data_IF_075232022831
#
_entry.id   IF_075232022831
#
_cell.length_a   1.000
_cell.length_b   1.000
_cell.length_c   1.000
_cell.angle_alpha   90.00
_cell.angle_beta   90.00
_cell.angle_gamma   90.00
#
_symmetry.space_group_name_H-M   'P 1'
#
loop_
_entity.id
_entity.type
_entity.pdbx_description
1 polymer ?
#
# COMPACT_ATOMS: atom_id res chain seq x y z
N UNK A 1 -1.89 27.55 -36.76
CA UNK A 1 -0.78 27.80 -37.48
C UNK A 1 0.00 26.85 -36.43
N UNK A 2 0.28 25.61 -37.07
CA UNK A 2 1.70 24.65 -36.85
C UNK A 2 1.62 23.87 -35.46
N UNK A 3 1.12 23.10 -34.79
CA UNK A 3 1.07 22.09 -33.88
C UNK A 3 2.59 21.25 -33.83
N UNK A 4 3.62 21.83 -34.72
CA UNK A 4 4.43 21.46 -34.59
C UNK A 4 6.37 22.10 -34.21
N UNK A 5 5.98 22.52 -33.06
CA UNK A 5 7.43 23.67 -32.57
C UNK A 5 7.50 23.04 -30.55
N UNK A 6 6.88 22.85 -29.84
CA UNK A 6 7.11 22.35 -28.53
C UNK A 6 7.73 21.25 -28.15
N UNK A 7 8.18 20.15 -28.85
CA UNK A 7 8.47 19.16 -28.38
C UNK A 7 10.31 18.78 -28.74
N UNK A 8 11.07 19.85 -28.15
CA UNK A 8 12.44 19.71 -28.04
C UNK A 8 12.99 20.12 -26.70
N UNK A 9 13.09 18.62 -25.77
CA UNK A 9 14.04 18.45 -24.59
C UNK A 9 13.09 17.35 -24.11
N UNK A 10 13.72 16.33 -24.64
CA UNK A 10 15.47 16.04 -24.15
C UNK A 10 15.70 14.99 -25.00
N UNK A 11 15.74 15.04 -26.73
CA UNK A 11 17.09 14.41 -27.12
C UNK A 11 18.37 14.38 -26.86
N UNK A 12 19.23 13.80 -25.67
CA UNK A 12 20.18 13.81 -25.61
C UNK A 12 20.80 12.75 -24.47
N UNK A 13 21.38 11.68 -25.07
CA UNK A 13 21.74 10.44 -24.83
C UNK A 13 22.73 10.31 -23.31
N UNK A 14 21.69 10.34 -22.28
CA UNK A 14 22.09 10.06 -21.01
C UNK A 14 21.30 9.24 -20.81
N UNK A 15 22.11 7.82 -20.46
CA UNK A 15 21.93 6.59 -19.26
C UNK A 15 21.14 7.28 -17.89
N UNK A 16 19.96 7.42 -17.19
CA UNK A 16 19.09 7.49 -16.18
C UNK A 16 19.13 6.56 -15.59
N UNK A 17 19.63 6.14 -14.53
CA UNK A 17 19.74 5.08 -13.54
C UNK A 17 18.65 4.94 -13.32
N UNK A 18 17.97 3.61 -12.40
CA UNK A 18 16.63 3.69 -11.61
C UNK A 18 16.01 4.46 -10.27
N UNK A 19 17.29 5.06 -9.71
CA UNK A 19 17.82 5.96 -8.73
C UNK A 19 17.75 7.28 -9.19
N UNK A 20 18.15 7.80 -10.11
CA UNK A 20 17.78 9.16 -10.88
C UNK A 20 16.32 9.42 -10.57
N UNK A 21 15.72 8.23 -11.70
CA UNK A 21 13.94 8.35 -11.66
C UNK A 21 13.22 8.65 -10.59
N UNK A 22 13.63 7.53 -9.33
CA UNK A 22 13.19 7.94 -8.07
C UNK A 22 12.86 9.11 -7.41
N UNK A 23 14.32 9.81 -7.86
CA UNK A 23 15.08 11.11 -7.01
C UNK A 23 14.31 11.99 -7.85
N UNK A 24 13.90 12.06 -9.16
CA UNK A 24 13.20 13.52 -9.99
C UNK A 24 11.68 13.00 -9.76
N UNK A 25 11.12 11.63 -8.93
CA UNK A 25 9.50 11.84 -8.74
C UNK A 25 9.21 11.84 -7.74
N UNK A 26 10.42 12.11 -6.50
CA UNK A 26 10.31 11.99 -5.01
C UNK A 26 9.50 10.65 -4.32
N UNK A 27 10.37 9.58 -4.97
CA UNK A 27 9.41 7.79 -4.68
C UNK A 27 10.53 7.41 -3.79
N UNK A 28 10.11 6.19 -2.64
CA UNK A 28 10.96 5.52 -2.00
C UNK A 28 11.29 4.48 -2.55
N UNK A 29 12.19 3.63 -3.22
CA UNK A 29 12.26 2.48 -3.62
C UNK A 29 13.17 1.50 -2.64
N UNK A 30 12.04 0.19 -3.14
CA UNK A 30 12.26 -0.82 -2.28
C UNK A 30 13.00 -1.86 -3.29
N UNK A 31 14.18 -2.25 -3.00
CA UNK A 31 14.35 -3.04 -4.10
C UNK A 31 14.57 -4.45 -3.28
N UNK A 32 13.60 -5.57 -3.62
CA UNK A 32 14.01 -7.03 -3.10
C UNK A 32 14.95 -8.06 -4.13
N UNK A 33 16.11 -8.52 -3.63
CA UNK A 33 16.97 -9.34 -4.89
C UNK A 33 16.16 -10.35 -3.60
N UNK A 34 15.68 -11.52 -4.90
CA UNK A 34 15.17 -13.00 -4.74
C UNK A 34 16.30 -13.68 -5.22
N UNK A 35 16.84 -14.10 -4.53
CA UNK A 35 17.58 -15.42 -4.69
C UNK A 35 18.99 -15.62 -4.91
N UNK A 36 20.21 -16.52 -4.16
CA UNK A 36 21.24 -16.53 -4.02
C UNK A 36 21.96 -17.05 -5.37
N UNK A 37 22.96 -15.97 -6.30
CA UNK A 37 23.35 -16.44 -7.59
C UNK A 37 23.87 -18.24 -7.90
N UNK A 38 23.29 -19.29 -8.42
CA UNK A 38 23.59 -20.46 -9.34
C UNK A 38 23.92 -19.48 -10.55
N UNK A 39 25.06 -19.93 -11.17
CA UNK A 39 25.52 -19.63 -12.90
C UNK A 39 24.84 -20.58 -13.91
N UNK A 40 23.74 -19.81 -14.34
CA UNK A 40 23.28 -20.35 -15.59
C UNK A 40 21.82 -20.31 -15.60
N UNK A 41 21.00 -19.32 -15.47
CA UNK A 41 19.85 -19.08 -16.38
C UNK A 41 19.36 -17.51 -16.58
N UNK A 42 19.26 -17.22 -17.60
CA UNK A 42 18.14 -15.40 -17.66
C UNK A 42 17.35 -15.55 -16.83
N UNK A 43 17.10 -14.27 -16.22
CA UNK A 43 16.23 -13.58 -15.30
C UNK A 43 15.53 -12.19 -15.52
N UNK A 44 14.21 -12.53 -15.99
CA UNK A 44 13.72 -10.81 -16.27
C UNK A 44 13.60 -10.38 -14.59
N UNK A 45 13.59 -9.05 -14.15
CA UNK A 45 13.54 -8.78 -13.02
C UNK A 45 12.48 -7.64 -12.63
N UNK A 46 10.99 -7.51 -12.78
CA UNK A 46 10.31 -6.97 -12.19
C UNK A 46 10.17 -6.04 -10.92
N UNK A 47 9.69 -4.84 -11.54
CA UNK A 47 10.12 -3.27 -10.23
C UNK A 47 9.02 -3.21 -10.08
N UNK A 48 8.00 -3.02 -8.93
CA UNK A 48 6.83 -2.70 -8.86
C UNK A 48 7.20 -0.92 -8.19
N UNK A 49 6.61 -0.25 -8.23
CA UNK A 49 6.88 1.32 -7.26
C UNK A 49 5.28 1.85 -6.62
N UNK A 50 5.39 1.93 -5.64
CA UNK A 50 3.78 2.78 -4.89
C UNK A 50 4.35 4.22 -4.59
N UNK A 51 2.94 4.82 -5.18
CA UNK A 51 3.07 5.89 -4.83
C UNK A 51 2.31 6.36 -3.34
N UNK A 52 2.81 7.04 -2.09
CA UNK A 52 1.67 6.86 -1.25
C UNK A 52 0.70 7.41 -1.15
N UNK A 53 -0.28 7.27 -2.14
CA UNK A 53 -1.42 7.22 -2.31
C UNK A 53 -2.46 6.19 -2.82
N UNK A 54 -1.49 5.39 -3.21
CA UNK A 54 -2.49 3.80 -2.28
C UNK A 54 -2.92 3.26 -4.26
N UNK A 55 -2.07 3.66 -4.82
CA UNK A 55 -2.55 3.72 -6.64
C UNK A 55 -1.36 3.05 -7.28
N UNK A 56 -1.03 1.17 -7.35
CA UNK A 56 -0.09 0.74 -8.02
C UNK A 56 -0.31 1.61 -9.45
N UNK A 57 1.33 2.02 -9.66
CA UNK A 57 2.26 2.18 -11.16
C UNK A 57 2.90 1.16 -11.81
N UNK A 58 1.80 0.09 -12.61
CA UNK A 58 2.96 -0.77 -13.26
C UNK A 58 3.64 -0.38 -14.33
N UNK A 59 5.03 -0.65 -14.27
CA UNK A 59 5.83 0.22 -15.23
C UNK A 59 6.62 -0.78 -15.49
N UNK A 60 6.67 -1.36 -16.85
CA UNK A 60 7.39 -2.47 -17.46
C UNK A 60 8.94 -2.19 -17.92
N UNK A 61 9.52 -2.78 -17.52
CA UNK A 61 11.18 -2.72 -17.81
C UNK A 61 11.95 -4.32 -18.67
N UNK A 62 12.39 -3.85 -19.60
CA UNK A 62 12.87 -5.05 -20.06
C UNK A 62 14.24 -4.64 -20.05
N UNK A 63 14.86 -5.55 -19.41
CA UNK A 63 16.25 -5.57 -18.91
C UNK A 63 16.96 -6.86 -19.65
N UNK A 64 17.84 -6.42 -20.32
CA UNK A 64 19.09 -7.16 -21.49
C UNK A 64 20.21 -6.93 -20.75
N UNK A 65 20.44 -8.80 -20.29
CA UNK A 65 21.97 -8.90 -20.16
C UNK A 65 22.90 -9.02 -21.31
N UNK A 66 23.97 -8.29 -21.28
CA UNK A 66 24.64 -8.40 -22.36
C UNK A 66 26.83 -9.24 -21.45
N UNK A 67 27.30 -10.27 -21.41
CA UNK A 67 28.05 -10.53 -21.16
C UNK A 67 29.20 -10.22 -22.02
N UNK A 68 30.03 -9.08 -21.36
CA UNK A 68 31.11 -8.92 -21.85
C UNK A 68 32.62 -9.54 -21.56
N UNK A 69 33.03 -10.36 -22.40
CA UNK A 69 34.48 -11.28 -22.18
C UNK A 69 35.26 -10.33 -21.81
N UNK A 70 36.07 -10.28 -20.43
CA UNK A 70 37.82 -10.83 -20.53
C UNK A 70 38.23 -10.43 -18.64
N UNK A 71 38.88 -11.38 -18.51
CA UNK A 71 40.41 -11.31 -17.48
C UNK A 71 40.23 -10.28 -16.05
N UNK A 72 40.45 -11.19 -15.24
CA UNK A 72 40.88 -10.92 -14.24
C UNK A 72 41.39 -9.30 -13.63
N UNK A 73 40.92 -8.53 -12.62
CA UNK A 73 41.78 -7.82 -11.42
C UNK A 73 40.19 -7.72 -10.53
N UNK A 74 40.61 -7.99 -8.85
CA UNK A 74 40.03 -7.70 -7.96
C UNK A 74 39.59 -6.56 -7.73
N UNK A 75 38.37 -5.65 -8.44
CA UNK A 75 37.96 -4.85 -7.59
C UNK A 75 35.83 -4.47 -7.72
N UNK A 76 35.58 -4.30 -6.36
CA UNK A 76 34.26 -4.23 -6.29
C UNK A 76 33.59 -2.95 -7.17
N UNK A 77 33.45 -2.77 -8.40
CA UNK A 77 32.20 -2.10 -9.07
C UNK A 77 30.92 -2.48 -9.54
N UNK A 78 29.84 -1.97 -8.98
CA UNK A 78 28.57 -2.49 -9.39
C UNK A 78 28.16 -2.80 -10.82
N UNK A 79 27.55 -3.49 -11.27
CA UNK A 79 26.31 -4.07 -12.38
C UNK A 79 25.79 -2.78 -13.05
N UNK A 80 26.20 -2.38 -14.15
CA UNK A 80 25.13 -1.71 -14.73
C UNK A 80 23.90 -1.98 -15.28
N UNK A 81 22.51 -1.70 -14.73
CA UNK A 81 21.54 -2.17 -15.84
C UNK A 81 20.91 -1.36 -16.89
N UNK A 82 20.90 -1.53 -18.16
CA UNK A 82 19.80 -0.67 -19.01
C UNK A 82 18.73 -0.92 -19.27
N UNK A 83 17.40 -0.47 -19.52
CA UNK A 83 16.40 -0.77 -19.58
C UNK A 83 15.17 0.13 -20.39
N UNK A 84 14.42 0.12 -21.00
CA UNK A 84 13.56 1.01 -22.02
C UNK A 84 12.19 0.74 -21.55
N UNK A 85 11.95 1.77 -21.05
CA UNK A 85 10.49 1.66 -20.40
C UNK A 85 9.24 2.62 -21.65
N UNK A 86 7.97 1.80 -21.21
CA UNK A 86 7.00 2.50 -22.28
C UNK A 86 5.33 2.28 -21.68
N UNK A 87 4.93 3.75 -21.15
CA UNK A 87 3.94 4.14 -21.01
C UNK A 87 2.50 4.56 -21.60
N UNK A 88 1.66 3.82 -21.15
CA UNK A 88 0.46 4.04 -22.16
C UNK A 88 -0.12 5.85 -22.13
N UNK A 89 -0.57 5.87 -23.41
CA UNK A 89 -0.93 8.14 -23.43
C UNK A 89 -1.49 8.35 -22.66
N UNK A 90 -2.45 7.70 -22.24
CA UNK A 90 -3.31 8.47 -21.18
C UNK A 90 -3.69 9.05 -19.99
N UNK A 91 -2.98 8.16 -19.03
CA UNK A 91 -2.77 8.88 -17.68
C UNK A 91 -1.53 9.65 -17.39
N UNK A 92 -0.65 10.36 -18.43
CA UNK A 92 0.25 11.25 -18.03
C UNK A 92 0.05 12.57 -18.58
N UNK A 93 -1.36 12.40 -19.17
CA UNK A 93 -1.93 14.22 -19.44
C UNK A 93 -2.61 14.60 -17.81
N UNK A 94 -3.40 14.07 -17.01
CA UNK A 94 -3.31 14.11 -15.75
C UNK A 94 -2.22 14.71 -14.86
N UNK A 95 -1.13 13.43 -14.86
CA UNK A 95 0.11 13.79 -14.06
C UNK A 95 0.73 15.34 -14.24
N UNK A 96 1.01 15.94 -15.21
CA UNK A 96 1.48 16.90 -16.03
C UNK A 96 0.84 18.46 -15.63
N UNK A 97 -0.22 18.02 -15.30
CA UNK A 97 -1.71 19.17 -15.37
C UNK A 97 -1.07 19.65 -13.85
N UNK A 98 -0.91 18.82 -12.59
CA UNK A 98 -0.81 18.98 -11.57
C UNK A 98 0.77 19.30 -10.66
N UNK A 99 1.67 19.41 -12.05
CA UNK A 99 3.12 20.35 -12.00
C UNK A 99 3.14 21.20 -12.33
N UNK A 100 2.59 21.60 -12.83
CA UNK A 100 2.51 23.76 -13.51
C UNK A 100 1.72 24.02 -11.98
N UNK A 101 1.01 23.88 -10.85
CA UNK A 101 0.82 24.33 -10.04
C UNK A 101 2.26 24.90 -9.09
N UNK A 102 2.93 24.04 -8.78
CA UNK A 102 4.19 23.97 -7.85
C UNK A 102 5.44 24.21 -8.53
N UNK A 103 5.80 24.73 -9.84
CA UNK A 103 6.95 25.47 -10.05
C UNK A 103 6.86 27.20 -10.44
N UNK A 104 5.71 27.88 -9.72
CA UNK A 104 6.03 29.01 -10.21
C UNK A 104 5.90 29.68 -8.58
N UNK A 105 6.11 29.11 -7.27
CA UNK A 105 6.60 29.77 -6.21
C UNK A 105 7.99 29.96 -5.54
N UNK A 106 8.67 29.89 -6.12
CA UNK A 106 10.15 29.92 -5.38
C UNK A 106 11.52 30.44 -6.72
N UNK A 107 10.86 32.15 -6.42
CA UNK A 107 11.82 32.91 -7.11
C UNK A 107 11.34 34.48 -6.50
N UNK A 108 11.78 35.27 -4.91
CA UNK A 108 11.65 36.22 -4.88
C UNK A 108 12.34 36.31 -3.27
N UNK A 109 13.31 35.90 -2.88
CA UNK A 109 13.59 36.45 -1.59
C UNK A 109 14.38 37.76 -1.55
N UNK A 110 13.66 39.11 -1.58
CA UNK A 110 14.48 40.12 -1.31
C UNK A 110 14.17 40.87 0.75
N UNK A 111 14.81 40.46 1.02
CA UNK A 111 14.75 40.66 2.75
C UNK A 111 14.02 42.34 2.67
N UNK A 112 12.82 42.03 3.18
CA UNK A 112 12.29 43.55 3.80
C UNK A 112 11.44 43.11 5.20
N UNK A 113 12.29 43.28 6.43
CA UNK A 113 11.63 43.51 7.28
C UNK A 113 10.78 44.09 7.77
N UNK A 114 9.66 43.54 7.74
CA UNK A 114 8.31 44.63 7.83
C UNK A 114 8.37 44.21 9.82
N UNK A 115 8.32 45.45 10.61
CA UNK A 115 7.83 45.42 11.91
C UNK A 115 6.42 45.35 12.19
N UNK A 116 6.53 44.69 13.15
CA UNK A 116 5.06 44.85 14.46
C UNK A 116 4.05 44.08 13.93
N UNK A 117 3.97 42.86 14.93
CA UNK A 117 2.87 42.98 16.39
C UNK A 117 3.82 41.96 17.16
N UNK A 118 2.91 42.60 18.17
CA UNK A 118 3.67 42.52 20.11
C UNK A 118 3.92 40.76 20.38
N UNK A 119 5.00 40.46 19.71
CA UNK A 119 6.34 39.73 20.79
C UNK A 119 6.12 38.49 21.07
N UNK A 120 5.20 38.07 21.44
CA UNK A 120 5.32 36.94 21.81
C UNK A 120 5.11 35.58 21.02
N UNK A 121 6.69 35.01 20.99
CA UNK A 121 6.64 33.82 20.32
C UNK A 121 6.12 32.57 20.79
N UNK A 122 5.03 31.65 19.95
CA UNK A 122 4.54 30.65 20.44
C UNK A 122 5.23 29.42 21.22
N UNK A 123 6.86 29.44 21.01
CA UNK A 123 7.51 28.26 21.30
C UNK A 123 7.72 29.60 22.95
N UNK A 124 8.42 28.40 24.08
CA UNK A 124 9.01 28.99 24.98
C UNK A 124 10.84 29.08 24.90
N UNK A 125 11.14 29.31 25.90
CA UNK A 125 12.67 29.49 26.32
C UNK A 125 13.32 28.19 25.59
N UNK A 126 14.06 28.31 24.86
CA UNK A 126 14.59 27.02 24.15
C UNK A 126 15.82 26.02 25.70
N UNK A 127 16.12 26.98 26.41
CA UNK A 127 16.29 26.18 27.55
C UNK A 127 15.67 25.81 28.82
N UNK A 128 14.07 25.77 28.27
CA UNK A 128 13.43 25.06 29.24
C UNK A 128 13.17 24.02 28.74
N UNK A 129 13.17 23.78 27.47
CA UNK A 129 12.42 22.01 26.85
C UNK A 129 13.67 21.38 25.87
N UNK A 130 15.15 21.98 26.60
CA UNK A 130 15.69 20.76 26.15
C UNK A 130 15.77 19.08 26.40
N UNK A 131 15.96 18.27 25.60
CA UNK A 131 16.79 18.32 24.23
C UNK A 131 15.99 18.81 23.18
N UNK A 132 14.43 18.86 23.44
CA UNK A 132 13.68 19.28 22.40
C UNK A 132 13.61 20.55 21.81
N UNK A 133 13.13 20.77 20.52
CA UNK A 133 13.09 22.18 19.91
C UNK A 133 11.37 22.39 19.64
N UNK A 134 11.50 23.61 19.67
CA UNK A 134 10.63 24.27 19.33
C UNK A 134 10.25 25.16 17.82
N UNK A 135 9.81 24.81 16.75
CA UNK A 135 9.73 25.75 15.57
C UNK A 135 8.12 25.93 15.18
N UNK A 136 8.34 27.57 14.51
CA UNK A 136 7.26 28.19 14.45
C UNK A 136 7.31 28.66 12.56
N UNK A 137 5.98 28.17 12.05
CA UNK A 137 6.27 29.06 10.71
C UNK A 137 5.17 30.09 10.80
N UNK A 138 5.71 30.94 10.56
CA UNK A 138 4.38 32.20 10.57
C UNK A 138 3.42 32.27 9.08
N UNK A 139 3.33 31.54 7.84
CA UNK A 139 3.18 31.57 7.24
C UNK A 139 2.43 30.62 6.88
N UNK A 140 2.34 29.32 7.77
CA UNK A 140 1.34 28.22 7.67
C UNK A 140 0.50 28.47 9.27
N UNK A 141 1.29 29.06 9.97
CA UNK A 141 0.22 29.21 11.53
C UNK A 141 0.67 28.11 12.31
N UNK A 142 2.05 27.02 12.17
CA UNK A 142 1.89 25.69 12.43
C UNK A 142 3.19 26.24 13.73
N UNK A 143 3.15 25.22 14.62
CA UNK A 143 4.13 24.99 15.92
C UNK A 143 4.12 24.11 15.60
N UNK A 144 5.53 23.43 15.74
CA UNK A 144 5.63 21.88 15.89
C UNK A 144 7.08 22.01 17.04
N UNK A 145 7.13 20.88 17.72
CA UNK A 145 8.02 20.56 18.71
C UNK A 145 8.16 19.18 18.75
N UNK A 146 9.97 19.15 18.23
CA UNK A 146 10.30 18.03 17.67
C UNK A 146 11.46 17.48 19.42
N UNK A 147 12.02 16.91 19.20
CA UNK A 147 12.03 15.72 20.91
C UNK A 147 12.64 15.10 20.21
N UNK A 148 13.25 14.53 18.61
CA UNK A 148 13.87 13.45 18.42
C UNK A 148 15.30 13.68 18.68
N UNK A 149 16.03 14.98 20.08
CA UNK A 149 17.43 14.67 20.58
C UNK A 149 16.57 14.16 21.80
N UNK A 150 15.68 13.54 22.20
CA UNK A 150 15.56 13.05 23.76
C UNK A 150 16.03 12.16 24.25
N UNK A 151 16.99 11.71 25.56
CA UNK A 151 17.62 10.34 25.63
C UNK A 151 16.99 9.68 26.59
N UNK A 152 15.47 10.28 27.07
CA UNK A 152 14.48 9.44 28.16
C UNK A 152 13.34 10.02 27.81
N UNK A 153 12.39 9.34 28.29
CA UNK A 153 10.22 9.76 28.93
C UNK A 153 10.78 10.61 29.32
N UNK A 154 11.71 10.71 30.79
CA UNK A 154 11.39 12.06 31.56
C UNK A 154 11.89 13.37 30.89
N UNK A 155 12.85 13.40 29.60
CA UNK A 155 13.13 14.69 28.66
C UNK A 155 11.74 15.29 28.17
N UNK A 156 10.85 14.22 27.79
CA UNK A 156 9.57 14.68 27.06
C UNK A 156 8.89 14.91 28.32
N UNK A 157 8.64 14.55 29.36
CA UNK A 157 7.74 15.07 30.46
C UNK A 157 8.39 16.20 31.16
N UNK A 158 9.27 16.80 31.05
CA UNK A 158 9.83 17.91 31.84
C UNK A 158 9.85 18.59 30.83
N UNK A 159 10.35 18.78 29.53
CA UNK A 159 9.92 19.57 28.29
C UNK A 159 8.69 20.31 28.31
N UNK A 160 7.49 19.38 28.77
CA UNK A 160 6.26 19.59 28.38
C UNK A 160 5.83 19.87 30.53
N UNK A 161 5.61 19.69 30.89
CA UNK A 161 5.27 19.65 32.24
C UNK A 161 5.92 20.72 33.02
N UNK A 162 6.79 21.24 33.24
CA UNK A 162 8.35 21.88 33.67
C UNK A 162 8.44 23.62 33.30
N UNK A 163 8.47 23.66 31.95
CA UNK A 163 8.29 24.71 30.93
C UNK A 163 7.19 25.51 30.88
N UNK A 164 7.52 26.73 30.93
CA UNK A 164 6.71 27.93 30.43
C UNK A 164 5.99 27.87 28.85
N UNK A 165 4.98 27.01 29.02
CA UNK A 165 4.64 27.29 27.01
C UNK A 165 3.68 28.52 27.35
N UNK A 166 3.40 29.37 26.23
CA UNK A 166 2.80 30.59 26.24
C UNK A 166 1.53 30.18 25.27
N UNK A 167 1.24 28.87 24.75
CA UNK A 167 0.17 28.56 24.45
C UNK A 167 0.02 27.30 24.59
N UNK A 168 -1.43 26.85 25.41
CA UNK A 168 -1.23 25.10 25.26
C UNK A 168 -1.78 24.44 23.87
N UNK A 169 -2.24 24.59 22.91
CA UNK A 169 -2.74 24.32 21.54
C UNK A 169 -1.46 24.36 20.85
N UNK A 170 -0.70 23.76 20.21
CA UNK A 170 -0.04 23.26 19.62
C UNK A 170 -0.23 22.41 17.97
N UNK A 171 0.47 22.57 16.59
CA UNK A 171 0.10 22.03 15.74
C UNK A 171 0.40 20.80 15.95
N UNK A 172 2.06 20.25 16.04
CA UNK A 172 2.54 19.16 15.85
C UNK A 172 3.71 18.38 17.08
N UNK A 173 3.82 17.09 17.12
CA UNK A 173 4.75 16.95 18.05
C UNK A 173 5.10 15.67 17.19
N UNK A 174 6.93 15.57 16.85
CA UNK A 174 7.71 15.06 16.08
C UNK A 174 8.60 14.48 17.31
N UNK A 175 8.99 13.58 16.95
CA UNK A 175 10.08 12.07 17.32
C UNK A 175 10.49 11.14 16.53
N UNK A 176 12.13 11.45 16.10
CA UNK A 176 12.54 10.74 14.88
C UNK A 176 13.93 10.26 15.58
N UNK A 177 13.86 8.78 14.94
CA UNK A 177 15.51 7.97 15.17
C UNK A 177 16.06 8.59 16.57
N UNK A 178 15.04 8.40 17.38
CA UNK A 178 15.32 7.96 18.60
C UNK A 178 15.43 6.86 19.78
N UNK A 179 16.41 6.69 20.26
CA UNK A 179 16.30 5.64 21.28
C UNK A 179 16.31 5.25 21.93
N UNK A 180 15.95 6.77 22.59
CA UNK A 180 16.35 7.09 24.35
C UNK A 180 14.78 6.87 24.87
N UNK A 181 13.74 7.28 24.15
CA UNK A 181 12.46 7.09 24.81
C UNK A 181 12.02 6.32 24.13
N UNK A 182 11.72 5.25 25.03
CA UNK A 182 10.75 4.28 25.59
C UNK A 182 9.13 3.66 25.66
N UNK A 183 9.26 4.88 26.57
CA UNK A 183 7.38 5.32 26.44
C UNK A 183 6.88 6.27 26.68
N UNK A 184 5.76 6.61 26.11
CA UNK A 184 4.98 8.04 26.75
C UNK A 184 4.35 7.61 27.69
N UNK A 185 4.43 8.34 28.91
CA UNK A 185 4.28 8.24 30.10
C UNK A 185 2.39 9.04 30.64
N UNK A 186 2.37 8.62 31.99
CA UNK A 186 0.48 9.41 31.84
C UNK A 186 1.36 10.98 32.13
N UNK A 187 0.57 11.58 31.68
CA UNK A 187 0.70 13.06 31.51
C UNK A 187 2.20 13.49 30.38
N UNK A 188 2.90 12.66 29.50
CA UNK A 188 3.50 13.21 28.55
C UNK A 188 3.69 14.45 28.26
N UNK A 189 3.00 14.78 28.00
CA UNK A 189 2.67 16.58 27.44
C UNK A 189 1.73 17.54 28.40
N UNK A 190 1.80 16.57 29.53
CA UNK A 190 0.97 17.81 30.57
C UNK A 190 -0.26 18.01 30.00
N UNK A 191 -0.56 19.69 29.88
CA UNK A 191 -1.61 20.70 29.29
C UNK A 191 -1.23 20.44 27.53
N UNK A 192 -0.21 20.44 27.03
CA UNK A 192 0.21 20.69 25.98
C UNK A 192 -0.96 19.69 24.85
N UNK A 193 -1.27 20.50 24.49
CA UNK A 193 -2.25 19.22 23.27
C UNK A 193 -1.96 19.75 21.42
N UNK A 194 -2.29 18.47 21.06
CA UNK A 194 -1.67 18.35 19.94
C UNK A 194 -2.72 17.92 18.85
N UNK A 195 -2.72 18.50 17.28
CA UNK A 195 -2.93 18.16 16.15
C UNK A 195 -2.38 16.51 15.57
N UNK A 196 -1.41 16.46 15.44
CA UNK A 196 -0.85 15.91 14.76
C UNK A 196 0.38 15.33 15.80
N UNK A 197 0.85 14.21 15.73
CA UNK A 197 1.72 13.40 16.53
C UNK A 197 2.31 12.33 15.43
N UNK A 198 3.91 12.26 14.77
CA UNK A 198 4.51 11.88 14.41
C UNK A 198 5.55 11.34 15.00
N UNK A 199 5.68 9.76 15.39
CA UNK A 199 7.17 9.26 16.30
C UNK A 199 7.20 8.30 14.86
N UNK A 200 8.14 8.13 14.60
CA UNK A 200 8.70 7.27 13.65
C UNK A 200 10.52 6.87 14.17
N UNK A 201 10.90 5.71 13.20
CA UNK A 201 12.05 4.81 13.39
C UNK A 201 12.79 5.22 15.14
N UNK A 202 12.14 4.68 15.67
CA UNK A 202 12.27 4.90 17.56
C UNK A 202 12.29 3.51 18.20
N UNK A 203 12.67 3.33 19.55
CA UNK A 203 12.66 2.44 20.30
C UNK A 203 11.32 2.56 21.22
N UNK A 204 9.87 3.50 20.92
CA UNK A 204 8.93 3.52 21.47
C UNK A 204 8.26 2.14 22.06
N UNK A 205 7.80 1.84 22.99
CA UNK A 205 7.72 0.34 23.13
C UNK A 205 6.27 0.71 24.14
N UNK A 206 5.87 1.12 24.58
CA UNK A 206 4.28 1.67 25.29
C UNK A 206 3.79 3.02 25.01
N UNK A 207 2.73 3.49 25.21
CA UNK A 207 1.50 4.51 24.84
C UNK A 207 1.21 4.85 26.08
N UNK A 208 0.75 4.95 27.13
CA UNK A 208 0.30 5.40 28.23
C UNK A 208 -1.45 5.72 27.77
N UNK A 209 -2.78 5.25 28.56
CA UNK A 209 -3.48 5.94 27.86
C UNK A 209 -3.77 7.50 28.52
N UNK A 210 -3.54 7.84 29.62
CA UNK A 210 -3.30 9.46 29.75
C UNK A 210 -2.37 10.44 29.03
N UNK A 211 -1.34 10.19 27.99
CA UNK A 211 -0.68 10.66 27.44
C UNK A 211 -1.09 11.43 25.99
N UNK A 212 -2.07 10.63 25.91
CA UNK A 212 -2.82 11.48 24.29
C UNK A 212 -4.32 12.12 24.88
N UNK A 213 -5.37 11.38 25.65
CA UNK A 213 -6.09 12.08 26.29
C UNK A 213 -6.47 13.42 26.57
N UNK A 214 -5.40 14.36 26.51
CA UNK A 214 -5.47 16.04 26.53
C UNK A 214 -5.65 16.27 25.08
N UNK A 215 -5.48 15.23 24.15
CA UNK A 215 -5.53 15.92 22.87
C UNK A 215 -6.69 15.30 21.68
N UNK A 216 -7.40 14.46 23.13
CA UNK A 216 -8.72 13.91 22.23
C UNK A 216 -9.93 14.35 21.41
N UNK A 217 -10.03 15.56 21.80
CA UNK A 217 -11.03 16.52 20.52
C UNK A 217 -10.15 17.21 19.33
N UNK A 218 -8.55 17.00 19.37
CA UNK A 218 -7.44 17.95 18.71
C UNK A 218 -6.81 16.85 18.08
N UNK A 219 -6.36 16.25 18.66
CA UNK A 219 -5.50 15.22 17.43
C UNK A 219 -6.21 14.53 16.66
N UNK A 220 -6.10 14.84 15.44
CA UNK A 220 -6.09 14.32 13.86
C UNK A 220 -5.54 13.11 13.20
N UNK A 221 -4.21 13.46 13.61
CA UNK A 221 -3.55 12.39 13.04
C UNK A 221 -2.62 11.71 13.91
N UNK A 222 -2.18 10.74 14.14
CA UNK A 222 -1.15 9.50 15.11
C UNK A 222 -0.62 8.43 14.49
N UNK A 223 0.36 9.07 13.85
CA UNK A 223 1.49 7.74 13.37
C UNK A 223 2.47 7.54 14.84
N UNK A 224 3.07 6.08 14.80
CA UNK A 224 3.57 5.58 15.67
C UNK A 224 4.43 4.54 14.77
N UNK A 225 4.87 4.73 14.08
CA UNK A 225 5.85 3.61 12.97
C UNK A 225 7.29 2.96 13.03
N UNK A 226 7.77 2.44 12.23
CA UNK A 226 9.15 1.76 12.61
C UNK A 226 9.80 1.84 13.70
N UNK A 227 8.66 1.37 14.57
CA UNK A 227 9.18 1.36 15.95
C UNK A 227 9.29 -0.22 16.91
N UNK A 228 9.14 -0.56 18.22
CA UNK A 228 9.06 -1.44 19.15
C UNK A 228 7.51 -1.28 20.00
N UNK A 229 6.54 -0.40 19.32
CA UNK A 229 5.59 -0.39 19.81
C UNK A 229 4.61 -1.73 20.21
N UNK A 230 4.47 -2.29 21.59
CA UNK A 230 3.73 -3.72 21.78
C UNK A 230 2.41 -3.39 22.35
N UNK A 231 2.43 -2.03 23.17
CA UNK A 231 1.60 -1.82 24.16
C UNK A 231 0.71 -0.24 23.48
N UNK A 232 -0.48 -0.49 23.38
CA UNK A 232 -1.03 1.17 22.68
C UNK A 232 -2.22 0.41 23.58
N UNK A 233 -3.07 1.95 23.93
CA UNK A 233 -3.93 2.39 24.51
C UNK A 233 -5.54 2.06 23.88
N UNK A 234 -5.19 1.18 23.57
CA UNK A 234 -6.81 0.59 23.09
C UNK A 234 -8.09 1.23 23.22
N UNK A 235 -8.04 0.74 24.53
CA UNK A 235 -9.94 1.24 25.46
C UNK A 235 -9.75 2.65 25.39
N UNK A 236 -8.87 3.67 25.19
CA UNK A 236 -9.23 4.78 24.74
C UNK A 236 -9.78 5.72 23.72
N UNK A 237 -9.52 4.57 22.83
CA UNK A 237 -9.57 5.09 20.95
C UNK A 237 -11.15 5.78 20.84
N UNK A 238 -12.29 5.05 21.94
CA UNK A 238 -13.63 5.85 21.61
C UNK A 238 -13.14 7.56 21.96
N UNK A 239 -12.39 7.54 23.32
CA UNK A 239 -12.25 8.77 24.14
C UNK A 239 -12.22 10.04 22.88
N UNK A 240 -10.64 9.72 21.83
CA UNK A 240 -9.85 10.20 20.95
C UNK A 240 -11.41 10.53 19.97
N UNK A 241 -11.91 11.90 20.22
CA UNK A 241 -13.32 12.21 19.26
C UNK A 241 -12.90 12.87 18.09
N UNK A 242 -11.05 13.56 18.11
CA UNK A 242 -10.45 13.87 16.91
C UNK A 242 -10.38 13.27 16.29
N UNK A 243 -9.74 11.44 16.13
CA UNK A 243 -8.78 11.14 15.55
C UNK A 243 -9.20 10.35 14.81
N UNK A 244 -8.75 10.60 13.25
CA UNK A 244 -9.11 10.53 12.14
C UNK A 244 -8.44 9.23 11.57
N UNK A 245 -6.90 9.42 11.96
CA UNK A 245 -5.34 8.86 10.99
C UNK A 245 -4.87 8.59 11.98
N UNK A 246 -4.88 6.85 11.84
CA UNK A 246 -3.96 6.25 12.99
C UNK A 246 -3.47 4.98 12.31
N UNK A 247 -1.96 5.48 12.36
CA UNK A 247 -0.43 4.72 11.22
C UNK A 247 -0.07 4.20 12.34
N UNK A 248 0.30 3.03 12.70
CA UNK A 248 0.94 1.90 13.51
C UNK A 248 1.91 0.98 12.80
N UNK A 249 2.69 1.12 11.48
CA UNK A 249 2.81 0.40 10.46
C UNK A 249 4.34 0.12 11.49
N UNK A 250 4.78 -1.39 10.96
CA UNK A 250 6.31 -1.64 11.39
C UNK A 250 6.66 -1.86 13.09
N UNK A 251 5.60 -2.21 13.72
CA UNK A 251 5.89 -2.71 14.75
C UNK A 251 5.65 -3.76 15.46
N UNK A 252 5.34 -4.20 16.64
CA UNK A 252 5.53 -5.87 16.95
C UNK A 252 3.74 -6.32 17.65
N UNK A 253 2.77 -5.50 17.06
CA UNK A 253 1.28 -5.99 17.12
C UNK A 253 1.65 -7.42 17.11
N UNK A 254 1.01 -8.28 18.46
CA UNK A 254 0.81 -9.88 17.60
C UNK A 254 -1.15 -9.79 17.67
N UNK A 255 -2.16 -9.19 18.51
CA UNK A 255 -3.20 -9.09 18.16
C UNK A 255 -4.20 -7.55 17.97
N UNK A 256 -5.56 -8.01 17.81
CA UNK A 256 -5.84 -6.53 17.80
C UNK A 256 -7.12 -6.71 18.65
N UNK A 257 -7.42 -5.87 20.15
CA UNK A 257 -8.39 -6.12 20.50
C UNK A 257 -9.60 -4.95 20.08
N UNK A 258 -11.48 -5.76 20.39
CA UNK A 258 -12.39 -4.71 20.06
C UNK A 258 -11.93 -3.01 19.89
N UNK A 259 -12.25 -2.75 18.41
CA UNK A 259 -11.69 -1.69 17.68
C UNK A 259 -13.07 -0.75 17.73
N UNK A 260 -13.02 0.04 18.69
CA UNK A 260 -14.15 0.92 18.46
C UNK A 260 -13.93 2.56 18.68
N UNK A 261 -14.27 2.92 17.22
CA UNK A 261 -14.19 4.52 17.48
C UNK A 261 -15.08 4.69 16.53
N UNK A 262 -15.23 6.26 17.12
CA UNK A 262 -16.78 7.68 16.24
C UNK A 262 -16.41 8.45 15.29
N UNK A 263 -14.93 8.05 15.00
CA UNK A 263 -14.20 9.14 14.43
C UNK A 263 -13.17 8.89 12.99
N UNK A 264 -12.97 7.12 13.24
CA UNK A 264 -11.33 6.77 12.43
C UNK A 264 -11.83 6.23 10.88
N UNK A 265 -11.04 6.89 10.29
CA UNK A 265 -11.35 7.28 9.03
C UNK A 265 -10.56 6.40 7.96
N UNK A 266 -9.50 6.02 8.81
CA UNK A 266 -8.01 5.34 7.80
C UNK A 266 -7.30 5.14 9.02
N UNK A 267 -7.54 3.61 9.03
CA UNK A 267 -6.42 2.55 9.75
C UNK A 267 -5.44 2.25 9.48
N UNK A 268 -3.95 1.89 9.14
CA UNK A 268 -2.71 1.50 8.91
C UNK A 268 -1.74 0.53 9.95
N UNK A 269 -2.54 -0.47 9.96
CA UNK A 269 -1.45 -1.62 10.78
C UNK A 269 -0.39 -2.42 10.43
N UNK A 270 -0.02 -2.18 9.37
CA UNK A 270 0.46 -3.10 8.31
C UNK A 270 2.07 -3.36 8.75
N UNK A 271 2.96 -4.69 8.49
CA UNK A 271 4.22 -4.78 8.55
C UNK A 271 4.12 -4.89 9.98
N UNK A 272 3.72 -6.37 10.72
CA UNK A 272 3.57 -6.40 12.41
C UNK A 272 3.14 -7.92 12.19
N UNK A 273 2.84 -8.46 13.73
CA UNK A 273 2.77 -9.74 13.88
C UNK A 273 1.64 -10.27 13.96
N UNK A 274 0.18 -9.71 13.68
CA UNK A 274 -1.03 -10.18 14.16
C UNK A 274 -1.37 -10.92 13.88
N UNK A 275 -1.60 -11.99 14.42
CA UNK A 275 -2.51 -13.34 13.89
C UNK A 275 -3.61 -13.18 14.50
N UNK A 276 -4.36 -12.72 15.62
CA UNK A 276 -5.38 -12.85 16.19
C UNK A 276 -6.62 -11.15 16.10
N UNK A 277 -7.41 -11.71 16.02
CA UNK A 277 -8.28 -10.04 15.85
C UNK A 277 -9.68 -10.38 16.66
N UNK A 278 -9.92 -9.51 17.81
CA UNK A 278 -11.20 -9.97 18.93
C UNK A 278 -12.12 -9.44 17.85
N UNK A 279 -13.39 -9.91 18.06
CA UNK A 279 -14.68 -9.52 18.30
C UNK A 279 -15.34 -8.35 18.71
N UNK A 280 -16.44 -7.39 17.92
CA UNK A 280 -16.62 -6.36 18.70
C UNK A 280 -15.94 -5.01 17.96
N UNK A 281 -15.35 -4.89 16.34
CA UNK A 281 -15.37 -3.59 15.93
C UNK A 281 -16.35 -2.94 15.64
N UNK A 282 -16.30 -1.68 16.16
CA UNK A 282 -17.53 -0.68 15.85
C UNK A 282 -16.82 0.49 15.30
N UNK A 283 -16.86 0.96 13.75
CA UNK A 283 -15.77 1.88 12.83
C UNK A 283 -16.39 2.25 11.91
N UNK A 284 -17.90 3.25 12.23
CA UNK A 284 -19.02 3.70 11.74
C UNK A 284 -17.94 4.90 10.01
N UNK A 285 -17.02 5.36 10.38
CA UNK A 285 -16.41 6.24 9.34
C UNK A 285 -15.37 5.52 8.50
N UNK A 286 -15.14 4.58 9.14
CA UNK A 286 -13.82 3.45 8.55
C UNK A 286 -13.93 3.46 7.11
N UNK A 287 -12.58 4.13 6.14
CA UNK A 287 -13.03 4.22 4.78
C UNK A 287 -11.48 3.17 4.22
N UNK A 288 -10.20 3.07 5.04
CA UNK A 288 -9.50 2.61 4.70
C UNK A 288 -9.20 1.83 6.03
N UNK A 289 -8.62 0.07 5.40
CA UNK A 289 -7.83 -0.12 6.30
C UNK A 289 -6.90 -0.88 5.35
N UNK A 290 -5.63 -1.28 6.32
CA UNK A 290 -4.45 -1.31 6.12
C UNK A 290 -3.62 -2.65 6.62
N UNK A 291 -4.30 -3.97 6.53
CA UNK A 291 -3.60 -4.66 7.50
C UNK A 291 -2.43 -5.32 6.85
N UNK A 292 -1.96 -5.25 5.56
CA UNK A 292 -0.81 -6.06 5.17
C UNK A 292 0.44 -6.45 5.96
N UNK A 293 1.20 -7.19 5.22
CA UNK A 293 2.04 -8.28 6.03
C UNK A 293 2.16 -8.30 7.55
N UNK A 294 1.05 -8.81 7.81
CA UNK A 294 0.50 -10.00 9.47
C UNK A 294 0.33 -10.91 9.06
N UNK A 295 -0.06 -11.89 10.05
CA UNK A 295 -0.29 -13.16 9.86
C UNK A 295 -2.32 -13.40 10.18
N UNK A 296 -2.63 -13.18 9.61
CA UNK A 296 -3.75 -12.66 9.77
C UNK A 296 -4.58 -13.81 8.88
N UNK A 297 -5.28 -14.91 9.25
CA UNK A 297 -6.20 -16.02 8.49
C UNK A 297 -7.32 -15.85 8.50
N UNK A 298 -7.75 -15.55 9.52
CA UNK A 298 -9.65 -14.84 9.57
C UNK A 298 -9.88 -13.83 9.96
N UNK A 299 -11.16 -13.35 9.72
CA UNK A 299 -11.16 -11.55 10.08
C UNK A 299 -12.51 -11.86 11.22
N UNK A 300 -12.84 -11.35 12.37
CA UNK A 300 -14.38 -11.93 13.00
C UNK A 300 -15.68 -11.66 12.08
N UNK A 301 -16.81 -12.38 12.45
CA UNK A 301 -17.79 -12.10 11.66
C UNK A 301 -18.26 -10.36 11.83
N UNK A 302 -18.85 -10.12 10.84
CA UNK A 302 -18.80 -8.74 11.19
C UNK A 302 -18.21 -7.61 11.02
N UNK A 303 -16.91 -7.60 10.92
CA UNK A 303 -15.55 -6.75 11.58
C UNK A 303 -16.16 -5.31 10.82
N UNK A 304 -16.66 -5.44 10.33
CA UNK A 304 -16.82 -3.65 9.73
C UNK A 304 -18.11 -3.60 8.76
N UNK A 305 -19.44 -4.11 9.74
CA UNK A 305 -20.49 -4.16 9.27
C UNK A 305 -21.27 -2.59 9.67
N UNK A 306 -20.67 -1.96 10.62
CA UNK A 306 -21.21 -0.17 10.38
C UNK A 306 -20.59 0.55 9.89
N UNK A 307 -19.10 0.30 9.16
CA UNK A 307 -18.88 1.05 8.30
C UNK A 307 -19.05 1.41 7.06
N UNK A 308 -20.41 1.83 6.95
CA UNK A 308 -20.89 2.39 5.48
C UNK A 308 -20.37 3.17 4.02
N UNK A 309 -19.11 3.66 4.68
CA UNK A 309 -18.68 4.37 4.00
C UNK A 309 -17.29 3.84 3.36
N UNK A 310 -16.97 2.45 3.86
CA UNK A 310 -15.53 1.61 3.62
C UNK A 310 -15.66 1.94 2.23
N UNK A 311 -14.08 2.26 1.67
CA UNK A 311 -13.77 1.95 0.54
C UNK A 311 -12.32 0.68 0.07
N UNK A 312 -11.55 0.95 1.13
CA UNK A 312 -10.24 0.47 0.47
C UNK A 312 -9.83 -0.63 1.69
N UNK A 313 -9.92 -1.90 1.51
CA UNK A 313 -8.95 -2.82 2.25
C UNK A 313 -8.33 -3.70 1.67
N UNK A 314 -6.69 -3.59 2.68
CA UNK A 314 -5.61 -4.69 2.12
C UNK A 314 -5.20 -5.33 3.21
N UNK A 315 -5.22 -6.59 3.11
CA UNK A 315 -4.42 -7.46 3.43
C UNK A 315 -3.81 -8.37 2.96
N UNK A 316 -2.96 -7.51 1.91
CA UNK A 316 -1.52 -8.09 0.71
C UNK A 316 -1.22 -8.99 1.82
N UNK A 317 0.00 -9.91 1.76
CA UNK A 317 0.98 -11.04 2.60
C UNK A 317 0.30 -11.73 3.55
N UNK A 318 -0.78 -11.49 4.03
CA UNK A 318 -1.34 -11.86 5.25
C UNK A 318 -1.31 -13.86 5.21
N UNK A 319 -2.01 -14.38 5.95
CA UNK A 319 -2.16 -15.49 5.82
C UNK A 319 -3.36 -16.71 5.54
N UNK A 320 -4.08 -15.99 4.60
CA UNK A 320 -5.47 -16.54 4.45
C UNK A 320 -5.40 -17.99 3.35
N UNK A 321 -4.67 -18.73 2.86
CA UNK A 321 -3.95 -19.42 2.42
C UNK A 321 -4.21 -20.69 3.29
N UNK A 322 -4.17 -22.10 2.66
CA UNK A 322 -4.65 -22.22 1.31
C UNK A 322 -5.66 -22.05 0.82
N UNK A 323 -6.67 -21.57 2.18
CA UNK A 323 -8.02 -22.01 1.26
C UNK A 323 -8.98 -20.71 2.01
N UNK A 324 -9.17 -19.57 1.17
CA UNK A 324 -10.17 -18.23 1.84
C UNK A 324 -11.35 -19.11 1.62
N UNK A 325 -12.22 -19.03 3.03
CA UNK A 325 -13.09 -19.56 3.52
C UNK A 325 -14.74 -19.44 3.28
N UNK A 326 -15.36 -19.94 3.28
CA UNK A 326 -17.09 -18.91 2.72
C UNK A 326 -17.07 -18.12 3.87
N UNK A 327 -17.65 -16.86 3.40
CA UNK A 327 -18.21 -15.46 4.22
C UNK A 327 -16.70 -15.02 4.95
N UNK A 328 -15.65 -15.10 4.14
CA UNK A 328 -14.18 -14.92 5.58
C UNK A 328 -14.26 -13.34 5.16
N UNK A 329 -14.90 -12.51 4.15
CA UNK A 329 -14.60 -11.30 3.67
C UNK A 329 -16.08 -10.68 3.57
N UNK A 330 -17.17 -10.59 4.59
CA UNK A 330 -18.29 -9.89 4.34
C UNK A 330 -18.28 -7.89 4.37
N UNK A 331 -18.51 -7.46 3.11
CA UNK A 331 -18.80 -5.75 3.10
C UNK A 331 -20.44 -5.75 3.18
N UNK A 332 -20.38 -4.63 4.04
CA UNK A 332 -21.69 -3.85 3.61
C UNK A 332 -22.13 -2.45 3.15
N UNK A 333 -20.48 -1.82 3.11
CA UNK A 333 -19.90 -0.81 2.34
C UNK A 333 -20.66 -0.93 0.75
N UNK A 334 -21.60 0.15 0.36
CA UNK A 334 -21.92 0.59 -1.06
C UNK A 334 -20.54 1.41 -2.00
N UNK A 335 -19.67 1.65 -1.02
CA UNK A 335 -18.58 1.87 -1.73
C UNK A 335 -17.38 1.80 -1.91
N UNK A 336 -17.44 0.48 -1.33
CA UNK A 336 -16.20 -0.18 -1.29
C UNK A 336 -15.37 -0.58 -3.54
N UNK A 337 -14.06 -0.30 -3.19
CA UNK A 337 -13.88 -0.13 -4.41
C UNK A 337 -12.49 -0.61 -4.84
N UNK A 338 -11.53 -1.17 -3.35
CA UNK A 338 -10.62 -2.06 -3.85
C UNK A 338 -10.58 -3.21 -2.85
N UNK A 339 -10.03 -4.54 -3.30
CA UNK A 339 -10.14 -5.49 -1.95
C UNK A 339 -8.65 -6.10 -2.89
N UNK A 340 -7.24 -5.83 -1.50
CA UNK A 340 -6.15 -6.19 -1.95
C UNK A 340 -6.18 -7.23 -0.55
N UNK A 341 -5.73 -8.80 -1.83
CA UNK A 341 -5.15 -9.96 -1.54
C UNK A 341 -4.40 -10.54 -2.00
N UNK A 342 -3.43 -9.91 -2.06
CA UNK A 342 -1.96 -10.12 -3.01
C UNK A 342 -1.49 -11.04 -2.13
N UNK A 343 -0.58 -12.06 -2.47
CA UNK A 343 0.44 -12.78 -1.78
C UNK A 343 0.20 -13.67 -0.72
N UNK A 344 -1.15 -14.14 -0.34
CA UNK A 344 -2.02 -14.57 0.78
C UNK A 344 -1.35 -16.33 0.51
N UNK A 345 -0.97 -16.86 -0.43
CA UNK A 345 -0.79 -18.32 -0.71
C UNK A 345 -2.11 -19.15 -0.87
N UNK A 346 -3.21 -17.89 -1.48
CA UNK A 346 -4.59 -18.86 -1.58
C UNK A 346 -4.54 -19.75 -2.85
N UNK A 347 -5.06 -20.94 -2.54
CA UNK A 347 -4.93 -21.78 -3.80
C UNK A 347 -6.43 -22.32 -4.23
N UNK A 348 -7.38 -21.77 -3.71
CA UNK A 348 -8.31 -22.33 -3.50
C UNK A 348 -9.83 -21.48 -2.91
N UNK A 349 -10.84 -20.72 -3.31
CA UNK A 349 -11.69 -19.98 -2.66
C UNK A 349 -12.96 -21.10 -2.50
N UNK A 350 -13.61 -20.98 -1.69
CA UNK A 350 -14.91 -21.62 -1.36
C UNK A 350 -16.71 -20.79 -1.82
N UNK A 351 -17.28 -21.31 -2.39
CA UNK A 351 -18.28 -20.17 -2.77
C UNK A 351 -18.80 -19.01 -1.59
N UNK A 352 -19.37 -17.99 -1.97
CA UNK A 352 -19.29 -16.48 -1.12
C UNK A 352 -18.03 -16.49 -0.08
N UNK A 353 -16.81 -16.25 -0.40
CA UNK A 353 -15.63 -16.68 -0.01
C UNK A 353 -15.56 -14.85 0.44
N UNK A 354 -15.67 -14.35 -0.44
CA UNK A 354 -16.13 -12.73 -0.61
C UNK A 354 -17.55 -12.34 -0.99
N UNK A 355 -18.18 -11.58 -0.41
CA UNK A 355 -19.29 -10.88 -0.57
C UNK A 355 -19.86 -9.55 -0.03
N UNK A 356 -20.50 -8.95 -1.23
CA UNK A 356 -21.05 -7.67 -0.59
C UNK A 356 -20.54 -6.59 -1.06
N UNK A 357 -19.07 -6.87 -2.38
CA UNK A 357 -18.34 -5.81 -2.83
C UNK A 357 -19.68 -5.03 -3.83
N UNK A 358 -19.35 -4.29 -4.98
CA UNK A 358 -19.44 -3.47 -5.97
C UNK A 358 -19.36 -4.16 -6.83
N UNK A 359 -19.94 -3.52 -8.18
CA UNK A 359 -19.87 -3.97 -9.69
C UNK A 359 -18.87 -3.30 -9.93
N UNK A 360 -18.54 -1.78 -9.17
CA UNK A 360 -17.44 -1.31 -9.80
C UNK A 360 -15.95 -1.68 -8.69
N UNK A 361 -16.12 -2.50 -8.14
CA UNK A 361 -15.04 -3.36 -6.93
C UNK A 361 -13.74 -3.98 -7.66
N UNK A 362 -12.44 -4.02 -7.66
CA UNK A 362 -11.07 -4.13 -7.86
C UNK A 362 -10.87 -5.04 -7.12
N UNK A 363 -10.33 -6.42 -6.89
CA UNK A 363 -10.40 -7.60 -6.26
C UNK A 363 -9.05 -7.73 -6.48
N UNK A 364 -7.99 -8.05 -6.16
CA UNK A 364 -6.47 -8.10 -6.24
C UNK A 364 -6.00 -9.72 -5.58
N UNK A 365 -5.60 -10.68 -6.65
CA UNK A 365 -5.33 -11.79 -6.30
C UNK A 365 -4.21 -12.10 -6.57
N UNK A 366 -3.43 -11.09 -7.16
CA UNK A 366 -1.71 -11.36 -7.90
C UNK A 366 -0.93 -12.52 -6.66
N UNK A 367 -0.14 -12.84 -7.39
CA UNK A 367 0.79 -13.85 -6.50
C UNK A 367 0.31 -14.47 -4.92
N UNK A 368 -1.07 -15.19 -5.76
CA UNK A 368 -1.53 -16.60 -5.38
C UNK A 368 -1.12 -17.35 -6.13
N UNK A 369 -1.78 -18.66 -5.56
CA UNK A 369 -1.51 -20.12 -5.36
C UNK A 369 -2.38 -20.77 -6.45
N UNK A 370 -3.45 -19.88 -6.94
CA UNK A 370 -4.64 -19.91 -7.99
C UNK A 370 -4.43 -20.82 -9.07
N UNK A 371 -4.81 -22.41 -9.44
CA UNK A 371 -4.69 -22.92 -10.89
C UNK A 371 -5.84 -23.11 -11.11
N UNK A 372 -6.77 -22.59 -11.17
CA UNK A 372 -8.61 -22.81 -11.90
C UNK A 372 -9.41 -21.83 -11.19
N UNK A 373 -9.89 -20.89 -12.01
CA UNK A 373 -11.06 -20.39 -11.69
C UNK A 373 -12.16 -21.35 -12.02
N UNK A 374 -12.33 -22.07 -10.37
CA UNK A 374 -13.55 -22.92 -10.62
C UNK A 374 -14.98 -22.47 -10.59
N UNK A 375 -16.02 -22.54 -11.53
CA UNK A 375 -17.47 -21.98 -11.54
C UNK A 375 -17.78 -21.95 -10.47
N UNK A 376 -17.77 -22.53 -9.59
CA UNK A 376 -18.68 -22.33 -8.21
C UNK A 376 -18.31 -20.95 -7.26
N UNK A 377 -16.82 -21.13 -6.96
CA UNK A 377 -16.45 -19.48 -6.80
C UNK A 377 -16.32 -18.31 -7.13
N UNK A 378 -16.01 -18.29 -8.50
CA UNK A 378 -15.41 -17.29 -9.58
C UNK A 378 -17.35 -16.75 -10.05
N UNK A 379 -18.05 -17.73 -10.36
CA UNK A 379 -19.30 -17.46 -11.15
C UNK A 379 -20.22 -16.19 -10.37
N UNK A 380 -20.44 -16.41 -9.24
CA UNK A 380 -20.91 -14.87 -8.48
C UNK A 380 -20.32 -13.33 -8.36
N UNK A 381 -18.71 -13.94 -8.39
CA UNK A 381 -18.05 -12.31 -8.01
C UNK A 381 -18.69 -11.68 -9.61
N UNK A 382 -17.92 -12.61 -10.80
CA UNK A 382 -18.50 -12.21 -11.94
C UNK A 382 -19.44 -11.70 -12.65
N UNK A 383 -20.52 -12.19 -12.21
CA UNK A 383 -21.68 -11.55 -12.56
C UNK A 383 -22.18 -10.42 -11.62
N UNK A 384 -21.66 -10.33 -10.48
CA UNK A 384 -21.67 -8.32 -10.35
C UNK A 384 -20.72 -7.57 -10.93
N UNK A 385 -19.11 -8.38 -11.24
CA UNK A 385 -18.26 -7.28 -11.36
C UNK A 385 -18.60 -6.58 -13.07
N UNK A 386 -19.33 -7.66 -13.91
CA UNK A 386 -19.70 -7.70 -15.35
C UNK A 386 -20.68 -6.58 -15.17
N UNK A 387 -21.76 -6.03 -14.10
CA UNK A 387 -22.68 -4.85 -14.21
C UNK A 387 -21.86 -3.89 -14.07
N UNK A 388 -20.47 -3.26 -14.11
CA UNK A 388 -20.18 -2.41 -14.07
C UNK A 388 -18.52 -2.29 -14.83
N UNK A 389 -17.38 -1.25 -13.70
CA UNK A 389 -16.30 -1.95 -14.41
C UNK A 389 -15.15 -2.10 -13.29
N UNK A 390 -15.43 -2.91 -12.17
CA UNK A 390 -14.75 -3.99 -11.91
C UNK A 390 -13.94 -5.38 -12.04
N UNK A 391 -12.98 -5.19 -11.68
CA UNK A 391 -11.98 -6.52 -12.23
C UNK A 391 -11.50 -7.05 -11.20
N UNK A 392 -11.09 -8.62 -11.91
CA UNK A 392 -10.19 -9.60 -10.86
C UNK A 392 -8.84 -9.64 -11.62
N UNK A 393 -8.01 -9.42 -10.29
CA UNK A 393 -6.17 -9.54 -11.04
C UNK A 393 -5.83 -10.90 -10.38
N UNK A 394 -5.20 -11.99 -11.08
CA UNK A 394 -4.55 -12.99 -10.55
C UNK A 394 -3.41 -12.82 -11.97
N UNK A 395 -2.43 -11.92 -11.70
CA UNK A 395 -0.98 -11.83 -12.18
C UNK A 395 0.14 -12.74 -11.36
N UNK A 396 0.49 -13.60 -11.75
CA UNK A 396 1.75 -14.30 -10.89
C UNK A 396 0.77 -15.57 -10.25
N UNK A 397 -0.53 -16.15 -10.32
CA UNK A 397 -0.99 -16.75 -10.03
C UNK A 397 -0.27 -18.52 -11.07
N UNK A 398 -0.32 -20.01 -10.80
CA UNK A 398 0.37 -21.09 -11.48
C UNK A 398 -1.68 -21.13 -12.31
N UNK A 399 -2.24 -20.37 -12.95
CA UNK A 399 -3.83 -20.24 -13.61
C UNK A 399 -3.44 -21.17 -14.98
N UNK A 400 -4.24 -22.76 -15.18
CA UNK A 400 -4.34 -23.59 -15.72
C UNK A 400 -5.36 -22.94 -17.01
N UNK A 401 -5.31 -22.99 -18.36
CA UNK A 401 -6.09 -22.24 -19.29
C UNK A 401 -6.11 -23.48 -19.74
N UNK A 402 -6.98 -24.89 -19.55
CA UNK A 402 -7.72 -25.49 -20.13
C UNK A 402 -8.92 -25.68 -20.25
N UNK A 403 -10.21 -26.94 -20.42
CA UNK A 403 -11.37 -27.00 -20.37
C UNK A 403 -12.03 -26.42 -19.32
N UNK A 404 -11.58 -26.34 -18.42
CA UNK A 404 -12.23 -26.17 -16.83
C UNK A 404 -12.43 -24.27 -16.91
N UNK A 405 -11.12 -23.64 -17.44
CA UNK A 405 -11.50 -22.39 -18.08
C UNK A 405 -12.50 -21.80 -18.96
N UNK A 406 -12.98 -22.80 -19.66
CA UNK A 406 -13.91 -22.92 -20.93
C UNK A 406 -15.18 -21.70 -20.45
N UNK A 407 -15.30 -22.20 -19.44
CA UNK A 407 -16.84 -21.27 -19.26
C UNK A 407 -16.39 -19.39 -18.90
N UNK A 408 -15.52 -19.16 -18.55
CA UNK A 408 -14.75 -17.67 -18.64
C UNK A 408 -15.01 -17.39 -20.11
N UNK A 409 -13.51 -17.55 -20.73
CA UNK A 409 -13.19 -17.80 -21.84
C UNK A 409 -14.28 -17.57 -23.49
N UNK A 410 -15.77 -18.64 -23.08
CA UNK A 410 -17.06 -18.44 -24.11
C UNK A 410 -17.88 -17.21 -23.63
N UNK A 411 -17.94 -16.53 -22.12
CA UNK A 411 -18.50 -15.03 -22.09
C UNK A 411 -17.45 -14.19 -21.84
N UNK A 412 -18.06 -13.39 -22.97
CA UNK A 412 -16.87 -12.19 -23.17
C UNK A 412 -17.09 -10.77 -22.09
N UNK A 413 -18.62 -10.95 -21.36
CA UNK A 413 -18.50 -10.39 -20.98
C UNK A 413 -17.57 -10.59 -18.97
N UNK A 414 -17.20 -11.66 -19.15
CA UNK A 414 -16.71 -12.38 -17.73
C UNK A 414 -15.06 -12.22 -18.36
N UNK A 415 -14.34 -12.79 -19.35
CA UNK A 415 -13.47 -12.57 -19.86
C UNK A 415 -12.70 -10.91 -19.93
N UNK A 416 -13.45 -9.98 -20.34
CA UNK A 416 -13.11 -8.69 -20.21
C UNK A 416 -12.64 -8.23 -18.67
N UNK A 417 -13.27 -8.92 -17.53
CA UNK A 417 -13.23 -8.44 -15.95
C UNK A 417 -12.16 -9.33 -15.62
N UNK A 418 -11.41 -10.43 -16.02
CA UNK A 418 -10.33 -11.17 -15.20
C UNK A 418 -9.00 -10.71 -16.05
N UNK A 419 -8.18 -10.08 -14.93
CA UNK A 419 -6.98 -10.07 -15.71
C UNK A 419 -5.74 -10.90 -15.05
N UNK A 420 -4.66 -11.70 -16.37
CA UNK A 420 -3.91 -12.92 -15.89
C UNK A 420 -3.55 -13.10 -16.56
N UNK A 421 -2.49 -14.67 -16.39
CA UNK A 421 -1.70 -15.20 -17.95
C UNK A 421 -2.32 -16.81 -17.18
N UNK A 422 -2.14 -17.22 -18.17
CA UNK A 422 -1.75 -19.08 -17.69
C UNK A 422 -0.48 -19.65 -17.57
N UNK A 423 -0.23 -20.49 -16.83
CA UNK A 423 0.83 -21.10 -16.39
C UNK A 423 1.76 -21.21 -17.79
N UNK A 424 1.86 -21.17 -19.15
CA UNK A 424 2.59 -21.25 -19.95
C UNK A 424 2.88 -19.75 -20.33
N UNK A 425 2.42 -18.86 -20.09
CA UNK A 425 2.95 -17.06 -20.70
C UNK A 425 1.52 -16.68 -20.86
N UNK A 426 0.50 -17.35 -21.87
CA UNK A 426 -0.14 -16.61 -22.84
C UNK A 426 -1.09 -15.87 -21.58
N UNK A 427 -1.48 -14.36 -21.97
CA UNK A 427 -2.10 -13.74 -21.35
C UNK A 427 -4.01 -13.72 -21.46
N UNK A 428 -5.01 -13.58 -20.77
CA UNK A 428 -6.01 -14.35 -21.26
C UNK A 428 -6.84 -13.29 -21.59
N UNK A 429 -6.39 -12.46 -22.58
CA UNK A 429 -7.25 -11.35 -23.34
C UNK A 429 -6.81 -12.29 -25.14
N UNK A 430 -5.60 -12.79 -24.87
CA UNK A 430 -5.15 -13.43 -26.38
C UNK A 430 -5.78 -14.59 -26.07
N UNK A 431 -6.80 -15.60 -24.78
CA UNK A 431 -7.02 -16.86 -26.04
C UNK A 431 -8.17 -16.47 -26.92
N UNK A 432 -8.07 -17.34 -27.71
CA UNK A 432 -9.43 -17.85 -28.50
C UNK A 432 -10.44 -18.27 -28.38
N UNK A 433 -11.89 -18.15 -28.07
CA UNK A 433 -12.81 -18.55 -27.70
C UNK A 433 -13.44 -19.58 -28.78
N UNK A 434 -12.89 -19.22 -29.80
CA UNK A 434 -13.49 -20.75 -30.80
C UNK A 434 -12.58 -22.27 -30.50
N UNK A 435 -11.36 -22.01 -30.19
CA UNK A 435 -10.88 -23.02 -29.66
C UNK A 435 -11.39 -24.11 -28.47
N UNK A 436 -11.75 -23.05 -27.18
CA UNK A 436 -12.32 -23.66 -26.27
C UNK A 436 -13.69 -24.32 -26.72
N UNK A 437 -14.83 -23.51 -27.55
CA UNK A 437 -16.17 -23.86 -28.26
C UNK A 437 -15.97 -25.24 -29.03
N UNK A 438 -14.62 -25.07 -29.38
CA UNK A 438 -14.22 -26.65 -30.65
C UNK A 438 -13.92 -27.83 -30.11
N UNK A 439 -13.16 -27.80 -28.65
CA UNK A 439 -12.59 -28.93 -28.88
C UNK A 439 -12.83 -29.18 -26.88
N UNK A 440 -13.82 -27.87 -25.97
CA UNK A 440 -14.09 -28.14 -24.98
C UNK A 440 -15.61 -28.34 -24.91
N UNK A 441 -16.41 -27.93 -26.23
CA UNK A 441 -17.91 -28.11 -25.69
C UNK A 441 -18.44 -28.76 -26.41
N UNK A 442 -17.63 -28.40 -28.19
CA UNK A 442 -18.20 -29.70 -29.14
C UNK A 442 -17.21 -30.92 -28.60
N UNK A 443 -17.75 -31.92 -28.83
CA UNK A 443 -16.64 -33.24 -28.75
C UNK A 443 -16.47 -33.67 -29.82
N UNK A 444 -15.87 -33.07 -31.15
CA UNK A 444 -15.45 -33.09 -32.29
C UNK A 444 -13.50 -33.43 -31.71
N UNK A 445 -13.60 -34.74 -32.12
CA UNK A 445 -12.21 -35.60 -31.71
C UNK A 445 -11.14 -34.72 -33.09
N UNK A 446 -9.86 -34.09 -32.88
CA UNK A 446 -9.21 -33.43 -34.21
C UNK A 446 -9.13 -34.37 -35.15
N UNK A 447 -9.84 -34.19 -36.35
CA UNK A 447 -9.77 -35.16 -37.27
C UNK A 447 -8.04 -35.47 -37.74
N UNK A 448 -7.63 -36.68 -37.88
CA UNK A 448 -5.89 -36.87 -37.81
C UNK A 448 -5.51 -36.40 -39.60
N UNK A 449 -5.10 -34.83 -39.13
CA UNK A 449 -3.97 -34.38 -39.95
C UNK A 449 -4.24 -33.24 -40.17
N UNK A 450 -4.56 -32.11 -38.56
CA UNK A 450 -3.81 -31.25 -38.45
C UNK A 450 -3.02 -30.98 -37.25
N UNK A 451 -2.10 -31.96 -37.12
CA UNK A 451 -1.24 -31.86 -35.81
C UNK A 451 0.14 -31.71 -36.31
N UNK A 452 0.19 -30.68 -37.68
CA UNK A 452 1.80 -30.54 -38.44
C UNK A 452 1.94 -28.64 -37.93
N UNK A 453 0.62 -28.03 -37.65
CA UNK A 453 1.11 -26.64 -36.97
C UNK A 453 1.38 -27.14 -35.47
N UNK A 454 1.45 -28.07 -34.60
CA UNK A 454 0.98 -28.02 -33.20
C UNK A 454 2.73 -28.29 -32.46
N UNK A 455 4.09 -28.23 -33.59
CA UNK A 455 4.93 -27.96 -32.88
C UNK A 455 5.89 -26.80 -32.63
N UNK A 456 5.33 -25.36 -33.27
CA UNK A 456 6.27 -24.45 -33.15
C UNK A 456 5.46 -22.93 -32.43
N UNK A 457 4.22 -23.72 -31.49
CA UNK A 457 3.61 -22.56 -30.94
C UNK A 457 3.34 -23.15 -29.57
N UNK A 458 4.01 -23.27 -28.57
CA UNK A 458 3.98 -24.33 -27.26
C UNK A 458 2.63 -24.28 -26.54
N UNK A 459 2.58 -25.41 -26.08
CA UNK A 459 1.39 -25.23 -24.98
C UNK A 459 -0.18 -26.40 -25.19
N UNK A 460 -0.76 -27.24 -24.33
CA UNK A 460 -0.02 -28.40 -23.71
C UNK A 460 -0.99 -29.86 -24.31
N UNK A 461 -0.26 -30.59 -23.80
CA UNK A 461 -0.35 -32.61 -23.89
C UNK A 461 -1.98 -32.82 -23.27
N UNK A 462 -2.90 -32.99 -23.97
CA UNK A 462 -4.27 -33.30 -23.53
C UNK A 462 -3.57 -35.09 -23.22
N UNK A 463 -3.71 -35.46 -21.89
CA UNK A 463 -3.82 -36.35 -21.24
C UNK A 463 -5.18 -37.01 -20.72
N UNK A 464 -5.57 -38.14 -21.69
CA UNK A 464 -6.73 -38.64 -20.33
C UNK A 464 -6.60 -40.33 -21.67
N UNK A 465 -7.87 -40.97 -20.75
CA UNK A 465 -7.97 -41.14 -19.27
C UNK A 465 -7.06 -41.89 -18.57
#
# INVERSE_FOLDING_TARGET
MDDEAQLQLVEADHRMTTREVAAVLGLDLVVFTLGSPSPCEEYEDRVSIHNGVGIPINIWAEISHRRGSHSSSRDDRGLQYAGTFYASSRKISLLLKMQEYFTLLSLFIIHHSVPGTNGQTPCPDPNEILPCTCSHDASLGTVIVDCSGAISSDDIYTAFNDATWPFPKLTGFRMVNNEGVRVLPAGAFGDITFEEIYIHHTSLGSIHTEALLPSKDRLGTLEVSDSLLEDFPWESLPELTGLKNLYLHGNSFTSLPPLVSASLEDFRIFTNEIAQLEVGWSLPNLTILDLGFNLISEFPAGFLNDSENFQQFFCYYCSFGPTLSANSLEFHSATIQFIELEGNSISTLEADAITGFQSDTVINFDFNDIRELTEESFRPMLEVLSQGDGHIFLIGNPVVCDCSMAWVVLNPDFLVDVQGHCTDGTDFQDLDPSIFQDFCIRRDPPTAGEYSTWINSGIPTINGP
#
